data_IF_036728433628
#
_entry.id   IF_036728433628
#
_cell.length_a   1.000
_cell.length_b   1.000
_cell.length_c   1.000
_cell.angle_alpha   90.00
_cell.angle_beta   90.00
_cell.angle_gamma   90.00
#
_symmetry.space_group_name_H-M   'P 1'
#
loop_
_entity.id
_entity.type
_entity.pdbx_description
1 polymer ?
#
# COMPACT_ATOMS: atom_id res chain seq x y z
N UNK A 1 6.64 6.07 -14.93
CA UNK A 1 6.35 6.79 -13.48
C UNK A 1 6.09 5.62 -12.26
N UNK A 2 6.87 5.43 -11.43
CA UNK A 2 6.50 4.63 -10.29
C UNK A 2 5.49 4.92 -9.24
N UNK A 3 4.12 4.49 -9.44
CA UNK A 3 3.22 4.78 -7.98
C UNK A 3 3.45 3.57 -6.91
N UNK A 4 3.70 4.38 -5.99
CA UNK A 4 3.65 3.38 -4.56
C UNK A 4 2.41 3.58 -3.56
N UNK A 5 1.36 3.04 -4.01
CA UNK A 5 -0.04 2.44 -3.24
C UNK A 5 0.21 1.94 -1.66
N UNK A 6 -0.44 3.21 -0.78
CA UNK A 6 -0.62 2.24 0.36
C UNK A 6 -1.20 3.58 1.59
N UNK A 7 -1.15 3.14 2.79
CA UNK A 7 -1.34 4.20 3.66
C UNK A 7 0.06 4.90 4.52
N UNK A 8 -0.24 6.33 4.29
CA UNK A 8 0.80 7.42 5.12
C UNK A 8 1.12 7.12 5.95
N UNK A 9 0.26 6.57 7.17
CA UNK A 9 0.98 6.42 8.47
C UNK A 9 1.12 4.90 8.66
N UNK A 10 1.41 4.13 8.06
CA UNK A 10 2.22 3.14 7.89
C UNK A 10 3.54 3.15 7.63
N UNK A 11 4.05 2.42 8.48
CA UNK A 11 5.79 2.10 9.01
C UNK A 11 6.55 1.29 7.72
N UNK A 12 5.76 0.48 7.19
CA UNK A 12 6.16 -0.07 5.99
C UNK A 12 6.27 0.81 5.14
N UNK A 13 5.32 1.84 4.43
CA UNK A 13 5.01 2.93 3.40
C UNK A 13 6.25 4.15 3.65
N UNK A 14 6.70 4.54 4.67
CA UNK A 14 7.06 5.20 5.47
C UNK A 14 8.57 5.01 4.93
N UNK A 15 8.86 3.73 5.24
CA UNK A 15 10.06 2.73 4.71
C UNK A 15 10.48 2.72 3.27
N UNK A 16 9.57 2.52 2.70
CA UNK A 16 9.53 2.82 1.27
C UNK A 16 9.31 3.68 0.52
N UNK A 17 8.85 4.91 0.85
CA UNK A 17 9.08 6.25 0.49
C UNK A 17 10.27 6.60 0.95
N UNK A 18 11.05 6.34 2.06
CA UNK A 18 12.51 6.75 2.30
C UNK A 18 13.58 6.21 1.41
N UNK A 19 13.04 4.64 1.05
CA UNK A 19 14.22 4.47 0.19
C UNK A 19 14.46 4.54 -1.26
N UNK A 20 13.33 5.31 -1.79
CA UNK A 20 12.70 5.66 -2.98
C UNK A 20 13.47 7.34 -3.28
N UNK A 21 13.31 7.94 -2.18
CA UNK A 21 13.85 9.22 -2.01
C UNK A 21 15.77 9.11 -2.05
N UNK A 22 15.97 8.24 -1.11
CA UNK A 22 17.39 8.10 -0.89
C UNK A 22 18.36 7.42 -2.64
N UNK A 23 17.36 6.83 -3.26
CA UNK A 23 17.83 6.42 -4.63
C UNK A 23 17.85 7.38 -5.50
N UNK A 24 16.80 8.60 -5.50
CA UNK A 24 16.33 9.80 -6.24
C UNK A 24 15.32 9.40 -6.97
N UNK A 25 14.65 8.14 -6.64
CA UNK A 25 13.89 7.47 -7.78
C UNK A 25 12.33 8.60 -7.85
N UNK A 26 12.21 8.86 -8.70
CA UNK A 26 10.82 9.28 -9.17
C UNK A 26 9.56 8.97 -8.41
N UNK A 27 8.55 8.88 -7.78
CA UNK A 27 7.54 8.52 -7.65
C UNK A 27 5.87 9.05 -7.46
N UNK A 28 5.43 8.52 -7.30
CA UNK A 28 3.92 9.40 -7.30
C UNK A 28 3.61 8.24 -5.82
N UNK A 29 2.68 9.15 -4.66
CA UNK A 29 2.26 8.36 -3.71
C UNK A 29 0.72 8.34 -4.15
N UNK A 30 -0.42 7.00 -3.64
CA UNK A 30 -1.31 7.10 -3.73
C UNK A 30 -2.11 6.68 -2.29
N UNK A 31 -2.49 7.33 -1.32
CA UNK A 31 -2.83 7.37 -0.05
C UNK A 31 -4.24 6.51 -0.49
N UNK A 32 -4.60 5.14 0.02
CA UNK A 32 -6.16 4.89 0.10
C UNK A 32 -7.06 5.21 1.08
N UNK A 33 -6.12 5.81 2.13
CA UNK A 33 -7.77 6.54 2.72
C UNK A 33 -8.33 8.13 2.49
N UNK A 34 -7.20 8.53 1.41
CA UNK A 34 -7.68 9.89 0.93
C UNK A 34 -8.07 9.99 -0.46
N UNK A 35 -7.30 9.09 -1.30
CA UNK A 35 -7.53 9.10 -3.04
C UNK A 35 -8.48 8.21 -3.25
N UNK A 36 -8.76 7.12 -2.49
CA UNK A 36 -9.86 5.83 -2.38
C UNK A 36 -8.93 4.78 -2.68
N UNK A 37 -9.95 3.52 -2.96
CA UNK A 37 -9.25 2.36 -3.45
C UNK A 37 -10.60 2.40 -3.93
N UNK A 38 -10.52 1.46 -5.78
CA UNK A 38 -12.22 1.40 -6.69
C UNK A 38 -11.78 -0.57 -6.94
N UNK A 39 -12.77 -0.55 -7.25
CA UNK A 39 -13.09 -2.34 -7.69
C UNK A 39 -12.43 -2.81 -8.53
N UNK A 40 -12.04 -1.96 -9.60
CA UNK A 40 -10.99 -2.34 -11.03
C UNK A 40 -9.58 -2.13 -10.34
N UNK A 41 -8.90 -1.28 -9.55
CA UNK A 41 -7.86 -1.51 -8.78
C UNK A 41 -7.37 -2.63 -7.92
N UNK A 42 -8.20 -3.16 -6.83
CA UNK A 42 -8.30 -4.00 -6.16
C UNK A 42 -8.26 -5.05 -7.09
N UNK A 43 -8.95 -5.74 -8.01
CA UNK A 43 -8.86 -6.78 -9.13
C UNK A 43 -7.67 -6.73 -9.40
N UNK A 44 -7.04 -6.20 -10.27
CA UNK A 44 -5.49 -5.80 -10.73
C UNK A 44 -4.79 -6.22 -9.65
N UNK A 45 -4.48 -5.64 -8.60
CA UNK A 45 -3.79 -6.31 -7.79
C UNK A 45 -3.95 -7.70 -7.13
N UNK A 46 -5.39 -8.42 -7.05
CA UNK A 46 -5.39 -9.80 -6.82
C UNK A 46 -4.95 -10.30 -7.65
N UNK A 47 -5.12 -10.08 -9.61
CA UNK A 47 -4.95 -10.96 -10.53
C UNK A 47 -2.98 -10.80 -10.62
N UNK A 48 -2.38 -9.78 -10.17
CA UNK A 48 -1.20 -9.70 -10.37
C UNK A 48 -0.40 -10.82 -9.13
N UNK A 49 -0.95 -9.96 -7.93
CA UNK A 49 -0.03 -10.94 -7.00
C UNK A 49 -0.97 -11.82 -6.00
N UNK A 50 -2.27 -12.37 -6.17
CA UNK A 50 -2.65 -13.22 -5.61
C UNK A 50 -3.46 -12.57 -4.64
N UNK A 51 -4.57 -13.23 -3.76
CA UNK A 51 -5.16 -12.81 -2.59
C UNK A 51 -4.34 -12.95 -1.22
N UNK A 52 -3.45 -13.38 -1.38
CA UNK A 52 -2.88 -13.68 -0.39
C UNK A 52 -2.33 -13.17 0.55
N UNK A 53 -1.06 -11.79 0.13
CA UNK A 53 -0.67 -10.65 0.51
C UNK A 53 -1.94 -9.44 1.01
N UNK A 54 -3.08 -9.78 0.85
CA UNK A 54 -4.31 -8.58 1.32
C UNK A 54 -4.27 -9.36 2.55
N UNK A 55 -4.73 -10.18 3.12
CA UNK A 55 -4.94 -10.43 4.02
C UNK A 55 -4.34 -10.40 5.22
N UNK A 56 -2.75 -10.33 5.32
CA UNK A 56 -1.96 -9.56 6.57
C UNK A 56 -2.49 -7.80 6.61
N UNK A 57 -2.97 -7.60 6.17
CA UNK A 57 -3.39 -6.22 6.34
C UNK A 57 -4.59 -6.64 7.31
N UNK A 58 -5.93 -7.24 7.05
CA UNK A 58 -7.19 -7.38 7.54
C UNK A 58 -6.25 -7.99 9.07
N UNK A 59 -5.35 -9.31 9.10
CA UNK A 59 -5.05 -9.44 10.55
C UNK A 59 -4.02 -8.70 11.24
N UNK A 60 -3.20 -7.87 10.79
CA UNK A 60 -2.89 -7.08 11.79
C UNK A 60 -3.86 -5.80 12.15
N UNK A 61 -5.27 -5.54 11.56
CA UNK A 61 -6.23 -4.36 11.72
C UNK A 61 -7.36 -5.75 12.79
N UNK A 62 -7.48 -6.68 13.01
CA UNK A 62 -8.21 -7.42 14.21
C UNK A 62 -7.10 -7.52 15.27
N UNK A 63 -6.03 -7.36 15.78
CA UNK A 63 -5.08 -7.57 16.85
C UNK A 63 -5.35 -6.28 17.95
N UNK A 64 -5.72 -5.35 17.14
CA UNK A 64 -5.89 -3.96 17.96
C UNK A 64 -7.26 -3.89 18.79
N UNK A 65 -7.96 -4.61 18.79
CA UNK A 65 -9.16 -4.82 19.44
C UNK A 65 -9.20 -5.60 20.47
N UNK A 66 -8.42 -6.11 21.00
CA UNK A 66 -8.27 -6.62 22.70
C UNK A 66 -7.88 -5.64 23.64
#
# INVERSE_FOLDING_TARGET
>A
MITLYGIKNCDTIKKARRWLEEHGIDYRFHDYRVDGIDLPLLNTFIAELGWQPLTEYARHNMAQTG
#
